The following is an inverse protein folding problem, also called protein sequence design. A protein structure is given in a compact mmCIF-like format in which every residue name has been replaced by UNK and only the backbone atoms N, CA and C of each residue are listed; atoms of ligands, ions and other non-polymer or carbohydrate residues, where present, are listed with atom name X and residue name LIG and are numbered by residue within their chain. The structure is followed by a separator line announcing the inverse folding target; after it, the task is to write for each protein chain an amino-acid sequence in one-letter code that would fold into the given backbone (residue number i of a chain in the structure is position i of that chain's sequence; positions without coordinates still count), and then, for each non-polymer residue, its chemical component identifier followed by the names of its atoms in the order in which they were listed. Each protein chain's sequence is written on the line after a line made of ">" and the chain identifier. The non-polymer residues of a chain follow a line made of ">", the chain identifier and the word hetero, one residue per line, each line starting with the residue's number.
data_IF_509429625063
#
_entry.id   IF_509429625063
#
_cell.length_a   1.000
_cell.length_b   1.000
_cell.length_c   1.000
_cell.angle_alpha   90.00
_cell.angle_beta   90.00
_cell.angle_gamma   90.00
#
_symmetry.space_group_name_H-M   'P 1'
#
loop_
_entity.id
_entity.type
_entity.pdbx_description
1 polymer ?
#
# COMPACT_ATOMS: atom_id res chain seq x y z
N UNK A 1 15.05 9.10 9.79
CA UNK A 1 13.34 9.42 8.94
C UNK A 1 13.09 8.21 8.93
N UNK A 2 13.47 7.05 8.18
CA UNK A 2 12.89 6.05 7.96
C UNK A 2 12.62 4.85 9.34
N UNK A 3 13.74 4.74 9.60
CA UNK A 3 13.43 4.25 11.70
C UNK A 3 12.33 4.89 12.29
N UNK A 4 11.94 5.73 12.35
CA UNK A 4 10.88 6.40 12.84
C UNK A 4 9.82 6.38 12.41
N UNK A 5 9.70 6.04 11.06
CA UNK A 5 8.04 5.78 10.69
C UNK A 5 7.63 4.18 10.91
N UNK A 6 9.01 3.35 10.57
CA UNK A 6 8.72 1.94 10.82
C UNK A 6 8.76 1.76 12.45
N UNK A 7 9.26 2.36 13.24
CA UNK A 7 8.79 2.01 14.96
C UNK A 7 6.86 2.58 15.21
N UNK A 8 6.84 3.64 14.06
CA UNK A 8 5.54 4.11 14.39
C UNK A 8 4.34 3.10 13.94
N UNK A 9 4.81 2.74 12.71
CA UNK A 9 3.92 1.83 12.08
C UNK A 9 3.51 0.45 13.41
N UNK A 10 4.76 0.02 13.55
CA UNK A 10 4.82 -1.23 14.88
C UNK A 10 4.01 -1.03 16.20
N UNK A 11 3.96 0.36 16.11
CA UNK A 11 2.95 0.85 17.30
C UNK A 11 1.59 1.30 16.79
N UNK A 12 1.49 1.45 15.87
CA UNK A 12 -0.26 1.74 15.65
C UNK A 12 -0.87 0.46 15.37
N UNK A 13 0.13 -0.49 14.55
CA UNK A 13 -0.33 -2.18 14.61
C UNK A 13 -0.76 -2.71 15.46
N UNK A 14 -0.78 -2.44 16.80
CA UNK A 14 -1.14 -2.79 17.94
C UNK A 14 -2.62 -2.64 18.30
N UNK A 15 -3.29 -1.44 17.17
CA UNK A 15 -5.25 -1.32 17.91
C UNK A 15 -5.52 -2.76 16.74
N UNK A 16 -5.05 -3.47 16.06
CA UNK A 16 -5.52 -4.34 15.29
C UNK A 16 -5.54 -5.65 16.14
N UNK A 17 -6.53 -6.42 15.77
CA UNK A 17 -6.17 -7.81 16.25
C UNK A 17 -4.94 -8.83 15.85
N UNK A 18 -4.92 -9.76 16.63
CA UNK A 18 -3.96 -10.51 16.52
C UNK A 18 -3.31 -10.67 14.99
N UNK A 19 -3.84 -11.24 14.40
CA UNK A 19 -3.65 -11.63 12.99
C UNK A 19 -3.43 -10.37 12.30
N UNK A 20 -4.02 -9.61 12.13
CA UNK A 20 -3.74 -8.27 11.36
C UNK A 20 -2.79 -7.76 11.43
N UNK A 21 -2.29 -7.61 12.77
CA UNK A 21 -1.20 -6.98 13.62
C UNK A 21 0.05 -7.55 12.79
N UNK A 22 -0.21 -9.12 13.19
CA UNK A 22 1.09 -9.90 12.48
C UNK A 22 1.12 -9.29 11.23
N UNK A 23 0.04 -9.60 10.54
CA UNK A 23 0.28 -9.04 8.81
C UNK A 23 0.77 -7.31 8.64
N UNK A 24 0.07 -6.67 9.06
CA UNK A 24 0.96 -5.70 9.22
C UNK A 24 2.51 -5.06 9.04
N UNK A 25 2.57 -5.77 10.23
CA UNK A 25 4.37 -6.42 11.28
C UNK A 25 5.23 -6.58 9.81
N UNK A 26 4.50 -7.58 9.27
CA UNK A 26 5.56 -8.80 8.36
C UNK A 26 5.81 -8.05 7.10
N UNK A 27 4.43 -7.39 6.56
CA UNK A 27 4.60 -6.87 5.46
C UNK A 27 5.46 -5.48 5.84
N UNK A 28 5.11 -4.18 6.37
CA UNK A 28 5.99 -3.22 7.12
C UNK A 28 7.91 -4.01 7.24
N UNK A 29 7.86 -4.99 7.83
CA UNK A 29 9.74 -5.62 7.99
C UNK A 29 9.94 -6.25 6.36
N UNK A 30 9.25 -6.43 5.37
CA UNK A 30 9.01 -6.74 4.15
C UNK A 30 9.82 -5.81 3.30
N UNK A 31 8.72 -4.32 3.18
CA UNK A 31 9.34 -3.48 2.18
C UNK A 31 10.33 -2.75 2.76
N UNK A 32 10.24 -2.18 4.53
CA UNK A 32 11.61 -1.62 4.87
C UNK A 32 13.07 -2.31 4.42
N UNK A 33 13.18 -3.53 4.40
CA UNK A 33 13.90 -4.47 4.04
C UNK A 33 14.62 -4.42 2.84
N UNK A 34 12.87 -4.28 1.69
CA UNK A 34 13.21 -4.47 0.35
C UNK A 34 13.66 -2.96 -0.14
N UNK A 35 13.15 -2.46 0.31
CA UNK A 35 13.51 -0.99 -0.16
C UNK A 35 14.86 -0.67 0.89
N UNK A 36 15.76 -0.90 1.56
CA UNK A 36 16.51 -0.80 2.70
C UNK A 36 17.96 -0.10 1.38
N UNK A 37 18.02 -0.34 0.17
CA UNK A 37 19.37 -0.26 -0.73
C UNK A 37 18.85 0.61 -1.82
N UNK A 38 17.56 1.38 -1.69
CA UNK A 38 17.59 2.15 -2.43
C UNK A 38 18.38 3.67 -1.90
N UNK A 39 19.05 4.12 -3.02
CA UNK A 39 20.06 5.58 -3.41
C UNK A 39 19.57 6.58 -3.88
N UNK A 40 18.19 6.55 -4.93
CA UNK A 40 17.84 7.66 -5.84
C UNK A 40 16.79 8.83 -4.76
N UNK A 41 17.41 9.56 -4.13
CA UNK A 41 16.74 10.23 -3.55
C UNK A 41 14.61 10.49 -3.43
N UNK A 42 14.58 10.57 -5.01
CA UNK A 42 13.34 10.73 -5.29
C UNK A 42 12.55 9.24 -5.00
N UNK A 43 12.90 8.15 -5.21
CA UNK A 43 12.74 6.31 -4.70
C UNK A 43 12.47 6.55 -3.74
N UNK A 44 13.57 6.83 -2.41
CA UNK A 44 13.35 6.79 -0.91
C UNK A 44 11.91 7.80 -0.59
N UNK A 45 11.89 9.48 -1.30
CA UNK A 45 10.93 9.91 -1.20
C UNK A 45 9.84 9.14 -1.05
N UNK A 46 9.40 8.65 -2.62
CA UNK A 46 8.46 8.35 -2.91
C UNK A 46 8.09 6.65 -1.57
N UNK A 47 8.45 6.02 -1.49
CA UNK A 47 8.47 4.96 -0.51
C UNK A 47 8.48 5.81 0.86
N UNK A 48 8.68 6.40 1.50
CA UNK A 48 8.31 7.49 2.81
C UNK A 48 7.34 7.97 2.42
N UNK A 49 6.59 8.57 1.34
CA UNK A 49 5.68 9.32 1.37
C UNK A 49 4.23 8.16 1.24
N UNK A 50 4.52 6.84 0.13
CA UNK A 50 3.66 5.82 0.16
C UNK A 50 3.37 5.37 1.89
N UNK A 51 4.72 4.97 2.86
CA UNK A 51 4.26 4.47 4.18
C UNK A 51 3.66 5.66 5.26
N UNK A 52 4.01 6.71 5.14
CA UNK A 52 3.41 8.02 5.94
C UNK A 52 1.61 7.95 5.42
N UNK A 53 1.65 7.33 4.34
CA UNK A 53 0.02 7.85 3.75
C UNK A 53 -0.47 7.25 4.23
N UNK A 54 0.05 5.10 4.25
CA UNK A 54 -0.80 4.30 4.67
C UNK A 54 -0.98 4.41 6.07
N UNK A 55 0.18 4.58 7.19
CA UNK A 55 0.15 5.12 8.34
C UNK A 55 -1.31 6.04 8.96
N UNK A 56 -1.16 7.45 7.83
CA UNK A 56 -2.48 8.13 8.19
C UNK A 56 -3.90 7.33 7.97
N UNK A 57 -4.27 6.54 6.86
CA UNK A 57 -5.25 5.57 6.55
C UNK A 57 -5.46 5.03 7.68
N UNK A 58 -3.97 4.32 7.99
CA UNK A 58 -4.40 3.29 8.88
C UNK A 58 -5.10 3.82 10.87
N UNK A 59 -4.57 4.77 10.67
CA UNK A 59 -5.39 5.69 11.77
C UNK A 59 -6.47 6.55 11.76
N UNK A 60 -7.00 6.84 10.79
CA UNK A 60 -8.10 7.61 10.77
C UNK A 60 -9.24 7.00 10.07
N UNK A 61 -8.81 5.66 9.68
CA UNK A 61 -9.84 5.16 9.26
C UNK A 61 -10.01 3.65 9.42
N UNK A 62 -8.97 3.13 10.62
CA UNK A 62 -9.40 2.27 11.67
C UNK A 62 -8.71 0.78 10.71
N UNK A 63 -8.44 1.27 9.32
CA UNK A 63 -7.95 0.17 8.53
C UNK A 63 -6.50 -0.32 7.88
N UNK A 64 -6.22 -1.82 8.43
CA UNK A 64 -5.03 -1.88 8.16
C UNK A 64 -4.00 -1.75 6.92
N UNK A 65 -5.27 -2.41 5.81
CA UNK A 65 -4.64 -1.88 4.74
C UNK A 65 -5.51 -1.43 3.90
N UNK A 66 -4.72 -0.71 3.32
CA UNK A 66 -5.61 -0.12 1.67
C UNK A 66 -5.77 -0.43 1.19
N UNK A 67 -7.33 0.59 0.45
CA UNK A 67 -8.78 -0.48 -0.25
C UNK A 67 -8.44 0.59 -1.37
N UNK A 68 -8.53 0.21 -2.48
CA UNK A 68 -9.06 0.80 -4.19
C UNK A 68 -10.41 0.76 -3.83
N UNK A 69 -11.11 1.96 -3.12
CA UNK A 69 -12.61 2.55 -3.27
C UNK A 69 -12.42 3.11 -4.79
N UNK A 70 -13.54 2.71 -5.51
CA UNK A 70 -14.25 3.06 -6.56
C UNK A 70 -15.01 2.28 -7.38
N UNK A 71 -15.27 1.17 -7.04
CA UNK A 71 -16.45 0.38 -8.05
C UNK A 71 -17.83 0.53 -7.17
N UNK A 72 -18.97 1.88 -7.74
CA UNK A 72 -20.19 1.54 -7.43
C UNK A 72 -20.90 0.56 -7.25
N UNK A 73 -21.44 0.19 -6.02
CA UNK A 73 -22.06 -1.22 -6.18
C UNK A 73 -22.94 -1.39 -6.79
N UNK A 74 -23.23 -0.85 -8.26
CA UNK A 74 -24.72 -1.13 -9.02
C UNK A 74 -24.20 -1.07 -10.42
N UNK A 75 -23.00 -0.49 -10.77
CA UNK A 75 -22.32 -0.24 -12.35
C UNK A 75 -21.87 -1.14 -13.20
N UNK A 76 -21.80 -2.09 -12.56
CA UNK A 76 -21.05 -3.46 -13.49
C UNK A 76 -22.29 -4.32 -13.43
N UNK A 77 -22.84 -4.55 -14.96
CA UNK A 77 -23.80 -5.12 -15.40
C UNK A 77 -23.12 -6.60 -15.29
N UNK A 78 -23.78 -7.74 -14.62
CA UNK A 78 -23.62 -8.55 -14.39
C UNK A 78 -23.54 -9.52 -15.61
N UNK A 79 -22.77 -9.38 -17.12
CA UNK A 79 -23.22 -9.70 -18.88
C UNK A 79 -21.51 -9.42 -19.03
N UNK A 80 -20.98 -10.23 -19.36
CA UNK A 80 -20.11 -10.35 -20.59
C UNK A 80 -19.67 -9.17 -21.24
N UNK A 81 -18.57 -8.21 -20.65
CA UNK A 81 -17.84 -7.47 -21.15
C UNK A 81 -15.87 -7.34 -21.49
N UNK A 82 -15.76 -7.54 -22.64
CA UNK A 82 -14.69 -7.77 -23.07
C UNK A 82 -13.78 -6.77 -22.45
N UNK A 83 -12.45 -7.41 -22.36
CA UNK A 83 -10.87 -6.70 -22.19
C UNK A 83 -11.21 -5.60 -22.75
N UNK A 84 -11.96 -4.33 -22.75
CA UNK A 84 -11.58 -3.17 -23.44
C UNK A 84 -10.57 -2.74 -22.44
N UNK A 85 -9.39 -2.45 -23.19
CA UNK A 85 -8.27 -1.15 -22.46
C UNK A 85 -8.74 -0.29 -22.03
N UNK A 86 -9.11 -0.57 -20.63
CA UNK A 86 -9.52 0.07 -18.98
C UNK A 86 -7.69 1.30 -19.18
N UNK A 87 -7.99 2.22 -19.37
CA UNK A 87 -6.89 3.31 -19.57
C UNK A 87 -6.24 2.84 -18.01
N UNK A 88 -4.85 2.71 -17.46
CA UNK A 88 -4.33 2.40 -16.48
C UNK A 88 -4.98 4.21 -15.60
N UNK A 89 -6.06 3.53 -14.31
CA UNK A 89 -6.40 4.78 -13.35
C UNK A 89 -4.93 4.85 -12.63
N UNK A 90 -4.80 6.21 -12.42
CA UNK A 90 -3.60 6.41 -11.77
C UNK A 90 -3.55 6.15 -10.05
N UNK A 91 -2.75 5.06 -9.88
CA UNK A 91 -2.91 4.18 -8.54
C UNK A 91 -2.63 5.24 -7.36
N UNK A 92 -2.78 5.53 -6.35
CA UNK A 92 -2.97 5.87 -5.08
C UNK A 92 -1.68 5.94 -4.75
N UNK A 93 -1.11 7.10 -3.92
CA UNK A 93 0.19 6.90 -3.70
C UNK A 93 0.67 5.88 -2.38
N UNK A 94 -0.58 5.36 -2.09
CA UNK A 94 -0.39 4.22 -0.66
C UNK A 94 -0.49 3.15 -1.18
N UNK A 95 -0.59 2.87 -2.62
CA UNK A 95 -0.82 1.44 -3.44
C UNK A 95 0.18 1.26 -4.16
N UNK A 96 1.32 1.99 -4.22
CA UNK A 96 2.88 1.71 -5.15
C UNK A 96 2.72 0.68 -5.32
N UNK A 97 3.22 0.08 -3.76
CA UNK A 97 4.01 -1.49 -3.56
C UNK A 97 3.01 -2.29 -3.98
N UNK A 98 1.47 -2.57 -4.02
CA UNK A 98 0.98 -3.34 -5.14
C UNK A 98 0.70 -3.18 -6.40
N UNK A 99 0.96 -2.04 -6.83
CA UNK A 99 0.67 -2.19 -8.39
C UNK A 99 2.19 -1.80 -8.84
N UNK A 100 3.63 -2.03 -8.42
CA UNK A 100 4.68 -1.84 -9.18
C UNK A 100 4.42 -2.65 -10.08
N UNK A 101 4.60 -2.63 -11.28
CA UNK A 101 4.56 -3.22 -12.74
C UNK A 101 6.00 -3.59 -13.06
N UNK A 102 7.28 -2.84 -12.34
CA UNK A 102 8.36 -3.27 -12.68
C UNK A 102 9.07 -4.58 -12.56
N UNK A 103 7.74 -5.41 -12.19
CA UNK A 103 8.61 -7.24 -12.23
C UNK A 103 7.78 -8.07 -12.97
N UNK A 104 7.68 -7.54 -14.29
CA UNK A 104 6.87 -8.73 -15.31
C UNK A 104 8.11 -9.31 -15.97
N UNK A 105 9.74 -9.10 -15.64
CA UNK A 105 10.54 -9.87 -16.25
C UNK A 105 11.15 -10.58 -15.27
N UNK A 106 10.71 -11.96 -15.26
CA UNK A 106 11.58 -13.53 -15.35
C UNK A 106 10.91 -14.32 -15.86
#
# INVERSE_FOLDING_TARGET
>A
MALRLYRHILRASRRFDSETRIAVKSEAATLFRHNANLTDPKEVQSKMFEASSRLELAKHYGIAYPRLYNVAPKTVPLGKFHRRQRKPQPVPAYMDSYYDNSKKHQ
#
